data_IF_192635739427
#
_entry.id   IF_192635739427
#
_cell.length_a   1.000
_cell.length_b   1.000
_cell.length_c   1.000
_cell.angle_alpha   90.00
_cell.angle_beta   90.00
_cell.angle_gamma   90.00
#
_symmetry.space_group_name_H-M   'P 1'
#
loop_
_entity.id
_entity.type
_entity.pdbx_description
1 polymer ?
#
# COMPACT_ATOMS: atom_id res chain seq x y z
N UNK A 1 -55.02 26.95 25.35
CA UNK A 1 -54.28 26.63 24.22
C UNK A 1 -52.84 26.66 25.08
N UNK A 2 -51.77 25.20 24.58
CA UNK A 2 -51.08 25.47 25.20
C UNK A 2 -49.64 23.78 24.47
N UNK A 3 -48.29 24.21 24.25
CA UNK A 3 -47.19 23.04 24.54
C UNK A 3 -46.97 23.35 22.72
N UNK A 4 -46.09 24.73 22.37
CA UNK A 4 -44.71 23.86 21.97
C UNK A 4 -43.64 23.27 22.49
N UNK A 5 -43.69 21.88 21.61
CA UNK A 5 -42.41 21.11 21.75
C UNK A 5 -41.47 21.60 21.15
N UNK A 6 -40.28 21.84 22.20
CA UNK A 6 -38.98 22.01 21.96
C UNK A 6 -38.38 20.86 21.68
N UNK A 7 -37.35 20.89 21.06
CA UNK A 7 -35.69 20.37 21.68
C UNK A 7 -35.78 18.84 20.58
N UNK A 8 -35.09 19.35 19.14
CA UNK A 8 -33.92 17.84 19.00
C UNK A 8 -33.04 18.55 18.58
N UNK A 9 -31.77 19.19 19.56
CA UNK A 9 -30.47 19.55 18.99
C UNK A 9 -29.80 17.99 18.80
N UNK A 10 -29.55 18.57 17.53
CA UNK A 10 -28.62 17.93 16.64
C UNK A 10 -27.07 18.12 17.12
N UNK A 11 -26.67 17.35 18.07
CA UNK A 11 -25.19 17.35 18.31
C UNK A 11 -24.59 17.22 17.08
N UNK A 12 -23.79 18.09 16.47
CA UNK A 12 -22.41 17.42 15.70
C UNK A 12 -21.90 16.05 16.15
N UNK A 13 -22.21 15.32 15.15
CA UNK A 13 -21.66 13.53 15.43
C UNK A 13 -20.21 14.16 15.29
N UNK A 14 -19.14 13.83 16.80
CA UNK A 14 -17.79 14.18 16.56
C UNK A 14 -17.43 13.01 15.47
N UNK A 15 -16.93 13.45 14.28
CA UNK A 15 -16.11 12.24 13.45
C UNK A 15 -14.77 12.19 13.72
N UNK A 16 -14.74 11.43 14.60
CA UNK A 16 -13.40 10.50 15.09
C UNK A 16 -12.23 10.45 13.51
N UNK A 17 -11.26 11.48 14.01
CA UNK A 17 -9.72 11.41 12.45
C UNK A 17 -10.21 9.74 12.21
N UNK A 18 -10.23 9.55 10.92
CA UNK A 18 -10.18 7.97 10.07
C UNK A 18 -8.63 7.74 10.23
N UNK A 19 -8.17 7.23 11.60
CA UNK A 19 -6.95 6.96 11.49
C UNK A 19 -6.69 6.35 10.59
N UNK A 20 -6.08 6.92 9.50
CA UNK A 20 -5.03 5.65 8.45
C UNK A 20 -4.29 5.22 9.21
N UNK A 21 -4.28 3.76 9.58
CA UNK A 21 -3.44 2.53 9.97
C UNK A 21 -2.34 2.46 8.83
N UNK A 22 -1.55 2.70 9.17
CA UNK A 22 -0.32 2.82 8.23
C UNK A 22 -0.21 0.74 8.17
N UNK A 23 -0.19 0.40 6.44
CA UNK A 23 -0.43 -0.46 6.10
C UNK A 23 0.40 -1.40 7.01
N UNK A 24 0.16 -2.51 7.58
CA UNK A 24 1.22 -3.81 8.11
C UNK A 24 2.09 -4.39 7.41
N UNK A 25 3.30 -4.21 7.77
CA UNK A 25 4.86 -3.80 7.10
C UNK A 25 5.27 -5.57 7.48
N UNK A 26 5.37 -6.48 6.24
CA UNK A 26 5.43 -7.92 6.79
C UNK A 26 7.10 -7.70 6.36
N UNK A 27 8.13 -8.30 7.59
CA UNK A 27 9.63 -8.72 7.20
C UNK A 27 9.45 -9.83 6.00
N UNK A 28 9.86 -9.75 4.78
CA UNK A 28 10.56 -11.11 3.96
C UNK A 28 11.64 -11.44 3.51
N UNK A 29 11.89 -12.26 4.40
CA UNK A 29 13.44 -12.54 4.15
C UNK A 29 13.70 -13.25 2.88
N UNK A 30 14.41 -12.48 1.79
CA UNK A 30 15.25 -12.82 0.43
C UNK A 30 16.51 -13.68 0.33
N UNK A 31 16.84 -14.44 -0.26
CA UNK A 31 17.74 -14.54 -0.91
C UNK A 31 18.19 -14.64 -2.75
N UNK A 32 18.88 -13.51 -2.78
CA UNK A 32 19.24 -12.70 -4.18
C UNK A 32 21.04 -13.74 -4.21
N UNK A 33 20.71 -13.47 -5.46
CA UNK A 33 21.89 -14.29 -6.26
C UNK A 33 22.71 -12.76 -6.04
N UNK A 34 24.15 -12.99 -6.09
CA UNK A 34 25.03 -12.06 -6.07
C UNK A 34 25.28 -10.96 -7.33
N UNK A 35 24.83 -11.61 -8.60
CA UNK A 35 24.31 -10.74 -9.63
C UNK A 35 23.14 -10.04 -9.45
N UNK A 36 21.78 -10.05 -8.89
CA UNK A 36 21.06 -9.28 -8.72
C UNK A 36 21.78 -8.34 -7.62
N UNK A 37 22.33 -8.63 -6.86
CA UNK A 37 22.72 -8.01 -5.39
C UNK A 37 23.23 -6.35 -6.06
N UNK A 38 24.53 -6.83 -7.26
CA UNK A 38 25.26 -5.82 -7.56
C UNK A 38 24.94 -5.23 -8.53
N UNK A 39 23.64 -5.31 -9.50
CA UNK A 39 22.79 -4.97 -10.18
C UNK A 39 21.84 -3.58 -9.48
N UNK A 40 21.58 -4.50 -7.89
CA UNK A 40 20.28 -3.32 -7.58
C UNK A 40 21.21 -2.23 -6.64
N UNK A 41 22.39 -2.73 -6.30
CA UNK A 41 23.21 -1.29 -5.74
C UNK A 41 24.04 -0.20 -6.66
N UNK A 42 24.22 -1.01 -7.95
CA UNK A 42 25.01 -0.08 -9.18
C UNK A 42 23.00 0.84 -9.77
N UNK A 43 21.52 0.15 -9.93
CA UNK A 43 20.77 1.15 -9.61
C UNK A 43 20.61 2.06 -8.50
N UNK A 44 20.95 1.63 -7.59
CA UNK A 44 20.51 2.60 -6.13
C UNK A 44 21.89 3.72 -6.67
N UNK A 45 23.13 3.55 -6.91
CA UNK A 45 24.06 4.61 -6.96
C UNK A 45 23.53 5.63 -8.36
N UNK A 46 23.25 5.37 -9.40
CA UNK A 46 22.80 5.57 -10.44
C UNK A 46 21.62 6.77 -10.64
N UNK A 47 20.05 6.50 -9.41
CA UNK A 47 19.19 6.79 -8.72
C UNK A 47 19.78 8.11 -7.71
N UNK A 48 21.03 7.98 -7.04
CA UNK A 48 21.65 9.00 -6.11
C UNK A 48 22.38 9.65 -7.44
N UNK A 49 22.97 9.45 -8.12
CA UNK A 49 23.46 10.68 -9.01
C UNK A 49 22.59 11.10 -9.95
N UNK A 50 21.28 10.95 -10.53
CA UNK A 50 20.89 11.32 -11.35
C UNK A 50 19.79 12.69 -10.43
N UNK A 51 19.03 12.05 -9.18
CA UNK A 51 18.26 12.40 -8.34
C UNK A 51 18.73 13.45 -7.19
N UNK A 52 20.13 13.01 -6.92
CA UNK A 52 20.87 13.88 -5.72
C UNK A 52 20.26 13.40 -4.38
N UNK A 53 19.38 11.52 -4.59
CA UNK A 53 18.78 11.62 -3.37
C UNK A 53 18.90 10.09 -3.30
N UNK A 54 19.39 9.82 -1.59
CA UNK A 54 19.85 8.25 -1.47
C UNK A 54 18.10 7.55 -1.63
N UNK A 55 18.12 6.33 -1.83
CA UNK A 55 16.90 5.92 -2.34
C UNK A 55 17.29 4.19 -1.27
N UNK A 56 16.50 3.83 -0.11
CA UNK A 56 16.89 2.44 0.29
C UNK A 56 16.21 1.35 -0.80
N UNK A 57 17.36 0.31 -0.63
CA UNK A 57 17.02 -0.41 -1.62
C UNK A 57 15.84 -1.55 -0.86
N UNK A 58 15.09 -1.19 0.34
CA UNK A 58 13.94 -1.95 0.45
C UNK A 58 12.42 -1.18 -0.16
N UNK A 59 12.96 -0.11 -0.50
CA UNK A 59 11.59 1.30 -1.15
C UNK A 59 11.73 1.04 -2.34
N UNK A 60 13.03 0.30 -3.20
CA UNK A 60 13.41 -0.40 -4.62
C UNK A 60 12.70 -1.90 -4.67
N UNK A 61 13.15 -2.45 -3.73
CA UNK A 61 12.34 -3.82 -4.18
C UNK A 61 10.88 -3.83 -4.33
N UNK A 62 10.45 -2.62 -2.98
CA UNK A 62 9.14 -3.11 -2.98
C UNK A 62 8.42 -2.31 -4.24
N UNK A 63 8.74 -1.67 -4.76
CA UNK A 63 8.68 -0.67 -5.79
C UNK A 63 8.40 -2.00 -6.94
N UNK A 64 9.72 -2.60 -7.28
CA UNK A 64 9.81 -3.21 -8.14
C UNK A 64 9.03 -4.30 -8.12
N UNK A 65 8.49 -5.44 -6.83
CA UNK A 65 7.72 -6.38 -6.84
C UNK A 65 6.43 -5.74 -7.05
N UNK A 66 6.07 -4.54 -6.40
CA UNK A 66 4.56 -4.05 -7.13
C UNK A 66 4.72 -3.87 -8.20
N UNK A 67 5.48 -2.99 -9.03
CA UNK A 67 5.30 -2.79 -10.33
C UNK A 67 4.86 -4.58 -11.11
N UNK A 68 5.62 -5.51 -10.86
CA UNK A 68 6.17 -6.40 -11.24
C UNK A 68 4.38 -7.44 -11.16
N UNK A 69 3.77 -7.29 -9.93
CA UNK A 69 2.62 -7.68 -9.22
C UNK A 69 2.01 -7.33 -10.44
N UNK A 70 1.21 -5.63 -10.43
CA UNK A 70 0.71 -4.99 -11.05
C UNK A 70 0.44 -5.34 -12.63
N UNK A 71 1.98 -6.23 -13.01
CA UNK A 71 1.72 -5.57 -15.04
C UNK A 71 1.76 -7.31 -14.99
N UNK A 72 1.66 -8.41 -14.75
CA UNK A 72 1.74 -9.66 -14.27
C UNK A 72 -0.38 -9.78 -14.77
N UNK A 73 -0.83 -10.11 -15.82
CA UNK A 73 -1.89 -10.07 -16.27
C UNK A 73 -2.79 -11.29 -16.23
N UNK A 74 -1.92 -12.33 -15.82
CA UNK A 74 -2.49 -14.01 -15.17
C UNK A 74 -2.79 -13.67 -14.15
N UNK A 75 -1.70 -13.06 -13.04
CA UNK A 75 -2.07 -13.28 -11.68
C UNK A 75 -3.13 -12.21 -11.32
N UNK A 76 -3.28 -11.13 -12.10
CA UNK A 76 -4.52 -10.32 -12.13
C UNK A 76 -5.91 -10.72 -12.21
N UNK A 77 -5.89 -11.23 -13.53
CA UNK A 77 -6.73 -11.95 -13.84
C UNK A 77 -7.37 -12.90 -12.46
N UNK A 78 -6.97 -13.80 -12.08
CA UNK A 78 -6.78 -15.15 -11.31
C UNK A 78 -7.24 -14.05 -9.47
N UNK A 79 -6.41 -12.67 -9.14
CA UNK A 79 -7.07 -12.10 -8.08
C UNK A 79 -8.30 -11.88 -8.29
N UNK A 80 -8.80 -11.39 -9.06
CA UNK A 80 -10.12 -10.74 -9.35
C UNK A 80 -11.31 -11.82 -9.60
N UNK A 81 -11.16 -13.37 -9.90
CA UNK A 81 -11.60 -14.54 -9.77
C UNK A 81 -11.70 -14.70 -8.18
N UNK A 82 -10.63 -14.87 -7.39
CA UNK A 82 -10.41 -15.32 -6.27
C UNK A 82 -11.25 -14.56 -5.03
N UNK A 83 -11.17 -13.31 -5.40
CA UNK A 83 -11.89 -12.08 -4.61
C UNK A 83 -13.56 -12.23 -4.89
N UNK A 84 -13.74 -12.72 -5.75
CA UNK A 84 -15.42 -13.23 -6.18
C UNK A 84 -15.65 -14.47 -5.78
N UNK A 85 -14.82 -14.78 -5.19
CA UNK A 85 -14.90 -16.60 -4.89
C UNK A 85 -15.29 -16.62 -3.15
N UNK A 86 -14.39 -15.51 -2.29
CA UNK A 86 -14.07 -15.32 -1.27
C UNK A 86 -15.63 -14.19 -1.10
N UNK A 87 -15.92 -13.26 -1.38
CA UNK A 87 -17.29 -12.63 -1.21
C UNK A 87 -18.58 -12.88 -1.29
N UNK A 88 -18.33 -14.44 -1.62
CA UNK A 88 -19.45 -15.18 -1.81
C UNK A 88 -20.28 -16.19 -0.55
N UNK A 89 -19.25 -16.25 0.69
CA UNK A 89 -19.94 -16.51 1.76
C UNK A 89 -20.28 -15.35 3.15
#
# INVERSE_FOLDING_TARGET
MARNPASKNSTPRLMLPIVKREPEKTKLPVTLSQEVHADLLAYQRAYQEMNGADVSLDFIIEHVLTQHMKRDKAFQAWKVTADKTNAGT
#
